data_IF_932351133660
#
_entry.id   IF_932351133660
#
_cell.length_a   1.000
_cell.length_b   1.000
_cell.length_c   1.000
_cell.angle_alpha   90.00
_cell.angle_beta   90.00
_cell.angle_gamma   90.00
#
_symmetry.space_group_name_H-M   'P 1'
#
loop_
_entity.id
_entity.type
_entity.pdbx_description
1 polymer ?
#
# COMPACT_ATOMS: atom_id res chain seq x y z
N UNK A 1 32.97 1.44 -3.71
CA UNK A 1 31.98 0.84 -4.02
C UNK A 1 31.15 1.43 -4.66
N UNK A 2 30.81 1.18 -6.07
CA UNK A 2 29.57 1.39 -7.18
C UNK A 2 28.50 0.59 -6.60
N UNK A 3 26.92 2.14 -6.37
CA UNK A 3 25.83 1.10 -5.96
C UNK A 3 25.38 0.10 -6.72
N UNK A 4 23.91 -0.34 -6.51
CA UNK A 4 23.80 -1.51 -7.51
C UNK A 4 22.69 -0.39 -8.74
N UNK A 5 23.27 -0.98 -10.08
CA UNK A 5 22.61 -0.29 -11.07
C UNK A 5 20.99 -0.50 -10.92
N UNK A 6 20.32 0.86 -10.82
CA UNK A 6 18.39 0.30 -10.68
C UNK A 6 18.66 -0.08 -12.31
N UNK A 7 17.83 -1.55 -12.52
CA UNK A 7 16.94 -1.27 -14.14
C UNK A 7 16.38 -0.53 -14.34
N UNK A 8 16.49 -0.42 -15.52
CA UNK A 8 15.67 0.46 -16.28
C UNK A 8 14.15 0.57 -15.93
N UNK A 9 13.37 1.77 -15.30
CA UNK A 9 12.16 0.95 -15.10
C UNK A 9 11.43 1.73 -16.52
N UNK A 10 10.51 0.33 -16.95
CA UNK A 10 9.56 0.62 -18.30
C UNK A 10 9.12 1.38 -17.74
N UNK A 11 8.83 2.27 -19.00
CA UNK A 11 7.94 3.31 -18.72
C UNK A 11 6.45 2.94 -18.68
N UNK A 12 5.50 3.77 -18.01
CA UNK A 12 4.23 3.26 -17.72
C UNK A 12 3.38 2.99 -18.81
N UNK A 13 2.74 1.52 -18.83
CA UNK A 13 1.61 1.60 -19.89
C UNK A 13 0.47 2.53 -19.94
N UNK A 14 0.11 2.45 -21.26
CA UNK A 14 -0.92 3.25 -21.22
C UNK A 14 -2.21 3.62 -20.15
N UNK A 15 -3.11 1.95 -19.70
CA UNK A 15 -3.52 1.77 -18.77
C UNK A 15 -2.83 1.83 -17.17
N UNK A 16 -1.24 1.92 -16.85
CA UNK A 16 -1.10 1.70 -15.71
C UNK A 16 -1.98 3.03 -14.98
N UNK A 17 -1.95 4.40 -15.17
CA UNK A 17 -2.77 5.56 -14.59
C UNK A 17 -3.87 5.25 -14.29
N UNK A 18 -4.69 4.65 -15.52
CA UNK A 18 -6.46 4.09 -15.44
C UNK A 18 -6.55 2.81 -13.93
N UNK A 19 -5.50 2.22 -13.76
CA UNK A 19 -5.44 1.10 -13.04
C UNK A 19 -4.75 1.52 -11.56
N UNK A 20 -4.02 2.63 -11.40
CA UNK A 20 -3.50 3.25 -10.06
C UNK A 20 -5.04 3.89 -9.62
N UNK A 21 -5.63 4.76 -10.70
CA UNK A 21 -6.53 5.68 -10.50
C UNK A 21 -7.90 4.58 -9.36
N UNK A 22 -7.85 3.58 -10.11
CA UNK A 22 -9.00 2.60 -9.25
C UNK A 22 -8.21 2.18 -7.56
N UNK A 23 -6.95 1.64 -7.21
CA UNK A 23 -6.00 1.82 -6.73
C UNK A 23 -6.29 2.80 -5.66
N UNK A 24 -6.24 4.42 -6.05
CA UNK A 24 -6.36 5.59 -5.40
C UNK A 24 -8.20 5.83 -4.52
N UNK A 25 -8.78 5.37 -5.67
CA UNK A 25 -10.67 5.41 -5.03
C UNK A 25 -10.74 3.87 -4.12
N UNK A 26 -9.95 2.93 -3.80
CA UNK A 26 -9.85 2.22 -2.52
C UNK A 26 -9.01 2.75 -1.60
N UNK A 27 -8.05 3.34 -1.38
CA UNK A 27 -7.29 4.16 -0.65
C UNK A 27 -8.19 5.43 -0.13
N UNK A 28 -9.13 6.36 -1.04
CA UNK A 28 -10.35 7.18 -0.37
C UNK A 28 -11.43 6.48 0.34
N UNK A 29 -11.61 5.40 0.01
CA UNK A 29 -12.22 4.76 1.56
C UNK A 29 -11.86 4.15 2.37
N UNK A 30 -10.51 3.91 2.63
CA UNK A 30 -10.13 3.47 4.06
C UNK A 30 -10.19 4.93 5.16
N UNK A 31 -10.34 5.68 5.26
CA UNK A 31 -10.07 7.12 5.89
C UNK A 31 -11.66 7.01 6.72
N UNK A 32 -12.59 6.99 5.59
CA UNK A 32 -14.33 6.71 6.16
C UNK A 32 -14.18 5.53 7.27
N UNK A 33 -13.55 4.27 7.65
CA UNK A 33 -13.64 3.01 8.31
C UNK A 33 -12.29 3.34 9.18
N UNK A 34 -11.76 4.24 9.45
CA UNK A 34 -10.20 4.92 10.71
C UNK A 34 -9.27 4.06 10.05
N UNK A 35 -9.09 3.60 8.86
CA UNK A 35 -7.71 3.34 8.16
C UNK A 35 -6.80 4.06 7.63
N UNK A 36 -5.55 3.35 7.62
CA UNK A 36 -4.66 4.21 6.65
C UNK A 36 -5.18 4.29 5.30
N UNK A 37 -4.98 5.37 4.71
CA UNK A 37 -5.28 5.58 2.74
C UNK A 37 -4.69 4.83 2.03
N UNK A 38 -4.98 3.30 2.04
CA UNK A 38 -3.67 2.83 1.13
C UNK A 38 -4.70 1.70 0.78
N UNK A 39 -4.63 2.18 -0.70
CA UNK A 39 -5.50 0.78 -1.89
C UNK A 39 -4.88 0.49 -2.96
N UNK A 40 -5.58 -1.19 -3.04
CA UNK A 40 -4.52 -1.88 -4.24
C UNK A 40 -5.68 -2.40 -5.64
N UNK A 41 -4.87 -2.82 -6.10
CA UNK A 41 -6.02 -3.53 -7.21
C UNK A 41 -4.89 -4.47 -7.63
N UNK A 42 -5.52 -5.76 -8.20
CA UNK A 42 -4.96 -6.61 -9.23
C UNK A 42 -5.35 -6.73 -10.10
N UNK A 43 -4.24 -6.68 -11.40
CA UNK A 43 -5.58 -7.06 -12.61
C UNK A 43 -4.70 -8.51 -13.43
N UNK A 44 -5.73 -9.12 -13.81
CA UNK A 44 -4.99 -9.49 -15.31
C UNK A 44 -5.82 -9.11 -16.33
N UNK A 45 -5.06 -9.94 -17.57
CA UNK A 45 -5.50 -9.24 -19.09
C UNK A 45 -6.46 -8.21 -18.87
N UNK A 46 -6.05 -6.89 -18.31
CA UNK A 46 -6.71 -5.87 -18.50
C UNK A 46 -8.11 -5.84 -17.40
N UNK A 47 -8.02 -7.11 -16.87
CA UNK A 47 -9.30 -6.81 -15.98
C UNK A 47 -8.95 -6.86 -14.29
N UNK A 48 -9.81 -6.17 -13.47
CA UNK A 48 -9.93 -6.26 -12.22
C UNK A 48 -10.12 -7.02 -11.74
N UNK A 49 -9.31 -8.24 -10.97
CA UNK A 49 -9.45 -9.16 -10.32
C UNK A 49 -10.27 -9.52 -8.72
N UNK A 50 -9.25 -8.49 -8.39
CA UNK A 50 -8.91 -8.12 -6.52
C UNK A 50 -8.93 -6.19 -6.76
N UNK A 51 -9.66 -5.95 -5.84
CA UNK A 51 -9.83 -4.79 -5.06
C UNK A 51 -9.80 -4.11 -3.35
N UNK A 52 -9.11 -3.69 -3.00
CA UNK A 52 -9.36 -3.34 -1.36
C UNK A 52 -8.29 -2.22 -1.12
N UNK A 53 -8.74 -1.28 0.36
CA UNK A 53 -7.77 -1.14 1.06
C UNK A 53 -7.34 -1.72 2.33
N UNK A 54 -6.51 -1.05 3.43
CA UNK A 54 -6.34 -1.54 4.50
C UNK A 54 -7.35 -2.04 5.21
N UNK A 55 -7.00 -2.93 6.06
CA UNK A 55 -8.24 -3.25 7.57
C UNK A 55 -7.50 -3.59 8.54
N UNK A 56 -6.22 -2.80 8.87
CA UNK A 56 -5.37 -3.52 10.19
C UNK A 56 -6.00 -3.09 11.72
N UNK A 57 -6.93 -1.89 11.60
CA UNK A 57 -7.17 -1.28 12.61
C UNK A 57 -8.72 -1.81 12.89
N UNK A 58 -9.54 -2.68 12.09
CA UNK A 58 -11.30 -3.33 11.73
C UNK A 58 -10.98 -4.06 12.43
N UNK A 59 -9.91 -5.13 11.30
CA UNK A 59 -9.65 -6.52 12.06
C UNK A 59 -8.94 -6.77 12.90
N UNK A 60 -8.08 -5.54 13.53
CA UNK A 60 -7.07 -6.08 14.69
C UNK A 60 -6.04 -6.80 14.08
N UNK A 61 -5.38 -6.92 12.86
CA UNK A 61 -4.54 -7.57 12.16
C UNK A 61 -3.62 -7.05 11.74
N UNK A 62 -2.37 -7.17 11.90
CA UNK A 62 -1.04 -6.40 11.81
C UNK A 62 -0.71 -6.55 10.04
N UNK A 63 -1.64 -7.90 9.43
CA UNK A 63 -1.31 -8.22 8.26
C UNK A 63 -1.88 -7.80 7.47
N UNK A 64 -3.08 -7.06 7.47
CA UNK A 64 -4.22 -7.00 6.66
C UNK A 64 -4.18 -5.61 5.94
N UNK A 65 -2.87 -5.44 5.21
CA UNK A 65 -2.44 -4.42 4.54
C UNK A 65 -3.62 -4.89 3.24
N UNK A 66 -3.16 -3.88 2.31
CA UNK A 66 -4.40 -3.49 0.96
C UNK A 66 -3.67 -4.85 -0.24
N UNK A 67 -2.60 -5.11 -0.05
CA UNK A 67 -1.69 -5.87 -0.83
C UNK A 67 -1.39 -7.52 -0.18
N UNK A 68 -1.78 -7.53 0.84
CA UNK A 68 -1.85 -8.82 0.91
C UNK A 68 -3.40 -9.40 1.15
N UNK A 69 -4.43 -8.78 0.95
CA UNK A 69 -6.19 -9.18 1.32
C UNK A 69 -6.03 -8.68 -0.12
N UNK A 70 -6.25 -8.38 -1.31
CA UNK A 70 -6.04 -8.58 -2.51
C UNK A 70 -5.35 -10.11 -3.28
N UNK A 71 -4.48 -10.06 -2.50
CA UNK A 71 -3.46 -11.39 -3.14
C UNK A 71 -4.45 -12.70 -2.48
N UNK A 72 -5.35 -12.97 -1.46
CA UNK A 72 -5.90 -13.93 -0.76
C UNK A 72 -6.87 -13.79 -1.62
N UNK A 73 -8.01 -12.74 -1.72
CA UNK A 73 -8.93 -12.78 -2.38
C UNK A 73 -8.87 -12.88 -3.87
N UNK A 74 -7.49 -13.02 -4.63
CA UNK A 74 -7.44 -13.29 -6.20
C UNK A 74 -7.00 -15.26 -6.15
N UNK A 75 -6.26 -15.17 -4.95
CA UNK A 75 -5.78 -16.59 -5.45
C UNK A 75 -6.94 -17.30 -4.78
N UNK A 76 -8.10 -17.44 -4.27
CA UNK A 76 -9.21 -17.74 -3.74
C UNK A 76 -10.39 -17.48 -4.91
N UNK A 77 -10.71 -16.67 -6.05
CA UNK A 77 -11.12 -16.12 -6.75
C UNK A 77 -10.61 -16.91 -8.20
N UNK A 78 -9.14 -17.30 -8.71
CA UNK A 78 -8.84 -17.47 -9.37
C UNK A 78 -8.60 -19.33 -9.20
N UNK A 79 -8.70 -19.74 -7.72
CA UNK A 79 -8.35 -21.30 -7.37
C UNK A 79 -6.97 -21.48 -7.56
N UNK A 80 -5.82 -20.65 -6.99
CA UNK A 80 -4.83 -21.12 -7.60
C UNK A 80 -3.89 -19.93 -6.61
N UNK A 81 -2.68 -20.03 -6.51
CA UNK A 81 -1.93 -19.34 -5.33
C UNK A 81 -1.34 -19.08 -6.18
N UNK A 82 -0.88 -19.19 -7.28
CA UNK A 82 0.42 -18.36 -8.15
C UNK A 82 -0.53 -17.67 -9.10
N UNK A 83 -0.49 -16.62 -8.64
CA UNK A 83 -0.44 -15.21 -9.63
C UNK A 83 -0.24 -14.66 -10.61
N UNK A 84 0.73 -15.60 -11.50
CA UNK A 84 0.97 -15.27 -12.53
C UNK A 84 0.35 -14.75 -13.99
N UNK A 85 1.30 -13.66 -14.73
CA UNK A 85 0.84 -13.34 -15.79
C UNK A 85 0.14 -11.66 -14.71
N UNK A 86 -0.59 -11.40 -13.35
CA UNK A 86 -0.80 -10.20 -12.92
C UNK A 86 0.11 -9.10 -12.60
N UNK A 87 -0.97 -8.11 -13.04
CA UNK A 87 -0.25 -6.91 -12.30
C UNK A 87 -0.62 -6.07 -10.88
N UNK A 88 0.24 -6.01 -9.89
CA UNK A 88 -0.24 -5.34 -8.65
C UNK A 88 -0.56 -3.97 -8.75
N UNK A 89 -1.51 -3.14 -8.41
CA UNK A 89 -1.01 -1.60 -8.15
C UNK A 89 -1.29 -1.49 -6.52
N UNK A 90 -0.33 -0.42 -6.22
CA UNK A 90 -0.36 -0.15 -4.92
C UNK A 90 -0.48 1.61 -4.86
N UNK A 91 -1.23 2.13 -3.69
CA UNK A 91 -0.55 3.94 -3.63
C UNK A 91 0.42 4.08 -3.08
N UNK A 92 1.09 3.08 -2.11
CA UNK A 92 1.86 3.02 -1.32
C UNK A 92 3.20 1.94 -1.57
N UNK A 93 4.03 2.47 -1.23
CA UNK A 93 5.91 1.02 -1.99
C UNK A 93 5.35 0.03 -0.96
N UNK A 94 5.32 -0.88 -1.56
CA UNK A 94 4.89 -1.87 -0.56
C UNK A 94 5.98 -2.42 0.55
N UNK A 95 5.83 -2.80 2.08
CA UNK A 95 6.38 -3.33 3.19
C UNK A 95 7.05 -4.55 3.24
N UNK A 96 8.10 -4.58 3.52
CA UNK A 96 8.71 -6.34 3.31
C UNK A 96 8.06 -7.38 3.64
N UNK A 97 6.65 -7.22 4.25
CA UNK A 97 6.40 -8.15 4.26
C UNK A 97 5.08 -8.40 2.93
N UNK A 98 4.62 -7.27 2.55
CA UNK A 98 3.99 -7.25 1.31
C UNK A 98 4.65 -7.69 0.19
N UNK A 99 6.28 -6.93 0.02
CA UNK A 99 6.77 -7.64 -0.77
C UNK A 99 7.27 -8.79 -0.82
N UNK A 100 7.43 -9.19 0.33
CA UNK A 100 7.69 -10.43 0.35
C UNK A 100 6.33 -11.97 -0.23
N UNK A 101 5.74 -10.99 0.45
CA UNK A 101 4.47 -11.75 -0.27
C UNK A 101 3.53 -11.85 -1.88
N UNK A 102 4.50 -10.66 -2.28
CA UNK A 102 4.14 -10.05 -3.83
C UNK A 102 5.32 -11.42 -4.78
N UNK A 103 6.25 -11.35 -4.43
CA UNK A 103 7.21 -12.22 -4.66
C UNK A 103 6.34 -13.87 -4.65
N UNK A 104 6.29 -14.59 -3.37
CA UNK A 104 5.62 -15.60 -3.20
C UNK A 104 4.68 -15.87 -4.23
N UNK A 105 3.33 -14.97 -4.57
CA UNK A 105 2.40 -15.37 -5.06
C UNK A 105 2.93 -15.18 -6.79
N UNK A 106 4.09 -15.19 -7.04
CA UNK A 106 4.31 -15.41 -8.71
C UNK A 106 3.46 -14.11 -9.20
N UNK A 107 3.26 -12.71 -8.96
CA UNK A 107 2.99 -11.84 -9.09
C UNK A 107 3.94 -11.06 -10.07
N UNK A 108 3.37 -10.77 -11.44
CA UNK A 108 4.43 -10.76 -12.43
C UNK A 108 5.20 -9.13 -12.92
N UNK A 109 3.81 -8.31 -11.97
CA UNK A 109 4.30 -6.78 -12.37
C UNK A 109 3.82 -6.09 -10.82
N UNK A 110 4.92 -5.34 -10.39
CA UNK A 110 4.30 -4.16 -9.38
C UNK A 110 4.51 -2.84 -10.11
N UNK A 111 3.07 -2.17 -9.51
CA UNK A 111 3.30 -0.57 -10.10
C UNK A 111 2.77 0.20 -8.54
N UNK A 112 3.66 0.72 -7.96
CA UNK A 112 3.16 2.16 -6.90
C UNK A 112 3.64 2.94 -6.87
N UNK A 113 2.49 4.05 -6.14
CA UNK A 113 2.63 5.35 -6.36
C UNK A 113 3.97 5.99 -5.50
N UNK A 114 3.04 6.34 -4.34
CA UNK A 114 3.88 6.97 -3.48
C UNK A 114 5.13 6.28 -2.93
N UNK A 115 6.26 6.50 -2.67
CA UNK A 115 7.76 6.51 -2.56
C UNK A 115 7.64 6.47 -0.60
N UNK A 116 8.03 4.81 0.30
CA UNK A 116 7.90 4.80 1.89
C UNK A 116 9.52 5.01 2.18
N UNK A 117 10.13 5.86 2.73
CA UNK A 117 11.40 5.86 2.98
C UNK A 117 11.68 5.67 4.23
N UNK A 118 10.31 5.16 4.93
CA UNK A 118 10.51 4.39 6.26
C UNK A 118 10.21 2.83 6.51
N UNK A 119 9.40 2.51 4.90
CA UNK A 119 9.48 1.41 5.51
C UNK A 119 9.55 0.58 4.25
N UNK A 120 9.54 1.34 2.60
CA UNK A 120 9.80 0.78 1.94
C UNK A 120 10.38 -0.66 1.83
N UNK A 121 9.88 -1.54 0.68
CA UNK A 121 10.76 -2.65 0.49
C UNK A 121 10.68 -2.63 -0.87
N UNK A 122 10.47 -2.17 -1.81
CA UNK A 122 10.80 -2.17 -3.26
C UNK A 122 11.75 -1.38 -4.23
N UNK A 123 12.79 -0.66 -3.12
CA UNK A 123 13.96 0.12 -3.73
C UNK A 123 13.88 1.35 -2.64
N UNK A 124 13.34 1.81 -1.77
CA UNK A 124 13.73 2.90 -0.64
C UNK A 124 14.76 2.33 0.50
N UNK A 125 14.38 1.66 1.22
CA UNK A 125 15.18 0.88 2.40
C UNK A 125 15.53 -0.71 1.46
N UNK A 126 14.85 -1.35 1.12
CA UNK A 126 15.19 -2.80 0.56
C UNK A 126 14.84 -2.88 -0.56
N UNK A 127 15.51 -3.81 -1.19
CA UNK A 127 14.71 -4.29 -2.69
C UNK A 127 14.21 -5.60 -3.01
N UNK A 128 13.59 -6.08 -2.10
CA UNK A 128 12.99 -7.37 -1.78
C UNK A 128 12.51 -8.31 -3.76
N UNK A 129 11.91 -6.84 -4.43
CA UNK A 129 11.57 -8.24 -6.10
C UNK A 129 12.51 -8.19 -6.93
N UNK A 130 13.64 -7.38 -6.78
CA UNK A 130 14.89 -7.29 -7.56
C UNK A 130 16.03 -8.46 -7.21
N UNK A 131 16.14 -8.99 -5.64
CA UNK A 131 16.80 -10.12 -4.80
C UNK A 131 17.23 -11.51 -5.57
N UNK A 132 18.24 -11.66 -6.64
CA UNK A 132 18.69 -12.59 -7.19
C UNK A 132 18.71 -13.95 -6.63
N UNK A 133 18.53 -14.26 -5.85
CA UNK A 133 18.56 -15.16 -4.82
C UNK A 133 16.81 -16.07 -5.14
N UNK A 134 16.61 -15.31 -4.87
CA UNK A 134 15.03 -15.81 -5.20
C UNK A 134 14.87 -16.15 -6.93
N UNK A 135 14.06 -17.43 -6.81
CA UNK A 135 13.29 -18.03 -8.09
C UNK A 135 12.16 -17.22 -8.85
N UNK A 136 12.16 -15.97 -8.45
CA UNK A 136 10.78 -15.37 -8.87
C UNK A 136 11.76 -13.99 -8.83
N UNK A 137 11.39 -13.05 -9.82
CA UNK A 137 11.45 -11.56 -10.15
C UNK A 137 10.31 -11.12 -10.63
N UNK A 138 9.81 -9.92 -9.79
CA UNK A 138 8.84 -8.81 -10.10
C UNK A 138 9.26 -7.68 -10.82
N UNK A 139 8.37 -7.35 -11.91
CA UNK A 139 8.58 -6.36 -12.76
C UNK A 139 8.51 -4.95 -11.49
N UNK A 140 9.06 -4.09 -11.31
CA UNK A 140 8.78 -2.96 -10.97
C UNK A 140 8.68 -1.46 -11.71
N UNK A 141 8.07 -0.78 -11.54
CA UNK A 141 7.33 0.95 -11.61
C UNK A 141 6.58 1.32 -10.57
N UNK A 142 7.82 2.48 -9.84
CA UNK A 142 7.70 2.62 -8.82
C UNK A 142 7.02 4.69 -9.08
N UNK A 143 6.34 5.79 -8.44
CA UNK A 143 5.98 6.45 -8.55
C UNK A 143 5.21 7.31 -9.07
N UNK A 144 4.28 6.22 -9.78
CA UNK A 144 3.03 6.64 -10.29
C UNK A 144 1.80 7.17 -9.72
N UNK A 145 1.37 8.56 -10.01
CA UNK A 145 0.89 9.27 -9.13
C UNK A 145 0.93 9.67 -7.44
N UNK A 146 2.10 9.54 -7.79
CA UNK A 146 3.13 9.54 -6.36
C UNK A 146 2.45 10.27 -5.36
N UNK A 147 2.49 12.03 -5.98
CA UNK A 147 2.24 13.49 -5.57
C UNK A 147 0.54 12.56 -4.62
N UNK A 148 -0.41 12.25 -5.32
CA UNK A 148 -1.90 12.35 -5.40
C UNK A 148 -1.65 11.09 -3.60
N UNK A 149 -1.23 9.92 -4.00
CA UNK A 149 -0.93 8.67 -2.85
C UNK A 149 -0.26 9.33 -1.50
N UNK A 150 0.83 10.08 -1.65
CA UNK A 150 1.31 10.90 -0.61
C UNK A 150 -0.01 11.98 0.31
N UNK A 151 -0.44 12.76 -0.78
CA UNK A 151 -1.16 13.83 -0.42
C UNK A 151 -2.34 13.19 0.30
N UNK A 152 -3.02 11.92 -0.03
CA UNK A 152 -3.68 11.28 0.68
C UNK A 152 -3.40 10.67 2.08
N UNK A 153 -2.22 9.95 2.72
CA UNK A 153 -1.64 9.81 3.74
C UNK A 153 -1.51 11.47 4.63
N UNK A 154 -0.67 12.48 3.74
CA UNK A 154 -0.33 13.29 4.71
C UNK A 154 -2.13 14.22 5.23
N UNK A 155 -3.24 14.17 4.58
CA UNK A 155 -4.16 14.57 4.89
C UNK A 155 -4.53 13.71 6.16
N UNK A 156 -4.59 12.71 6.31
CA UNK A 156 -5.22 11.32 7.21
C UNK A 156 -4.56 12.00 8.42
N UNK A 157 -2.76 11.92 8.21
CA UNK A 157 -2.11 12.28 9.55
C UNK A 157 -2.49 13.13 10.03
N UNK A 158 -2.54 14.35 9.36
CA UNK A 158 -2.40 15.66 9.56
C UNK A 158 -4.37 15.79 10.45
N UNK A 159 -5.25 15.16 9.83
CA UNK A 159 -6.65 14.93 10.76
C UNK A 159 -6.10 14.13 11.91
N UNK A 160 -6.05 13.06 11.94
CA UNK A 160 -5.52 12.29 13.07
C UNK A 160 -4.79 12.65 14.19
N UNK A 161 -3.75 13.50 13.80
CA UNK A 161 -3.04 14.59 14.57
C UNK A 161 -3.78 15.83 15.51
N UNK A 162 -4.60 16.23 14.95
CA UNK A 162 -5.45 17.54 15.49
C UNK A 162 -6.01 16.77 15.96
N UNK A 163 -7.42 15.72 15.96
CA UNK A 163 -8.21 15.17 16.47
C UNK A 163 -7.34 14.76 18.29
N UNK A 164 -6.53 14.09 18.09
CA UNK A 164 -5.55 13.62 19.01
C UNK A 164 -5.37 15.22 20.27
N UNK A 165 -4.66 15.94 19.84
CA UNK A 165 -4.46 17.22 20.27
C UNK A 165 -5.73 17.49 21.05
N UNK A 166 -6.96 17.58 20.34
CA UNK A 166 -8.38 18.20 20.63
C UNK A 166 -8.49 17.33 22.05
N UNK A 167 -8.60 15.90 21.77
CA UNK A 167 -9.08 15.01 23.28
C UNK A 167 -7.99 15.43 24.32
N UNK A 168 -6.51 15.44 23.95
CA UNK A 168 -5.76 15.80 24.89
C UNK A 168 -5.96 17.30 25.79
N UNK A 169 -6.53 17.96 25.18
CA UNK A 169 -7.00 19.47 26.09
C UNK A 169 -8.01 19.50 26.73
N UNK A 170 -9.16 18.39 25.94
CA UNK A 170 -10.25 18.63 26.80
C UNK A 170 -10.65 17.50 28.42
N UNK A 171 -9.12 16.14 28.14
CA UNK A 171 -9.09 15.56 29.00
C UNK A 171 -8.49 16.53 30.52
N UNK A 172 -7.50 17.89 30.21
CA UNK A 172 -6.85 18.11 30.58
C UNK A 172 -7.83 19.23 31.53
N UNK A 173 -9.20 19.82 30.77
CA UNK A 173 -9.21 20.60 31.51
C UNK A 173 -10.26 20.37 32.39
N UNK A 174 -10.90 19.15 32.37
CA UNK A 174 -11.81 17.98 32.91
C UNK A 174 -11.08 17.93 34.65
N UNK A 175 -10.05 17.28 34.15
CA UNK A 175 -8.96 17.17 35.42
C UNK A 175 -8.51 18.26 36.45
N UNK A 176 -8.56 19.43 35.81
CA UNK A 176 -8.64 21.04 36.29
C UNK A 176 -9.62 21.46 37.16
N UNK A 177 -11.13 21.06 36.69
CA UNK A 177 -12.07 21.44 36.96
C UNK A 177 -12.92 20.66 38.51
N UNK A 178 -12.08 19.78 38.99
CA UNK A 178 -12.67 18.87 39.89
C UNK A 178 -12.06 19.07 41.57
N UNK A 179 -10.79 20.37 41.35
CA UNK A 179 -10.03 20.66 42.45
C UNK A 179 -10.63 22.00 43.31
N UNK A 180 -11.99 22.60 43.26
CA UNK A 180 -12.80 23.35 44.42
C UNK A 180 -13.72 22.73 45.19
N UNK A 181 -13.07 22.58 46.17
CA UNK A 181 -13.73 22.49 48.03
C UNK A 181 -13.06 21.98 49.04
#
# INVERSE_FOLDING_TARGET
VTGPAISPSRQPDSHDSQFMELALQQARLAPLVGEVPIGAVLVSDNHVIAAAHNYREILQDPTAHAEIIIIRQAAEQLKTWRLTGTTLYVTLEPCPMCAGAIVQARIARLVFGAWDPKAGACGSILDIPSERRFNHRVQVTGGLRGEESRGLLQEFFRTKRAALSEQRRLSTSVSQGGRSD
#
